data_IF_280970611374
#
_entry.id   IF_280970611374
#
_cell.length_a   1.000
_cell.length_b   1.000
_cell.length_c   1.000
_cell.angle_alpha   90.00
_cell.angle_beta   90.00
_cell.angle_gamma   90.00
#
_symmetry.space_group_name_H-M   'P 1'
#
loop_
_entity.id
_entity.type
_entity.pdbx_description
1 polymer ?
#
# COMPACT_ATOMS: atom_id res chain seq x y z
N UNK A 1 10.88 -12.81 -4.42
CA UNK A 1 10.08 -12.65 -2.93
C UNK A 1 9.48 -11.09 -3.12
N UNK A 2 8.44 -11.26 -2.77
CA UNK A 2 7.36 -10.22 -2.77
C UNK A 2 8.01 -9.40 -1.70
N UNK A 3 7.93 -8.19 -1.78
CA UNK A 3 8.43 -7.06 -0.84
C UNK A 3 7.28 -6.34 0.26
N UNK A 4 7.14 -6.51 0.80
CA UNK A 4 5.92 -5.80 2.26
C UNK A 4 6.41 -4.38 3.42
N UNK A 5 6.07 -3.87 2.99
CA UNK A 5 6.39 -2.38 4.27
C UNK A 5 5.20 -2.00 4.41
N UNK A 6 4.88 -1.26 5.96
CA UNK A 6 4.18 -1.19 6.46
C UNK A 6 4.44 0.66 6.22
N UNK A 7 3.64 1.02 5.70
CA UNK A 7 3.56 2.58 5.74
C UNK A 7 2.45 3.22 6.43
N UNK A 8 2.67 3.91 7.30
CA UNK A 8 1.84 4.71 8.35
C UNK A 8 1.35 6.12 8.51
N UNK A 9 0.60 6.84 8.47
CA UNK A 9 0.53 7.64 8.95
C UNK A 9 1.10 8.75 10.23
N UNK A 10 0.98 7.60 11.23
CA UNK A 10 1.19 8.04 12.76
C UNK A 10 2.72 8.82 12.57
N UNK A 11 2.61 9.97 14.10
CA UNK A 11 3.52 10.96 14.24
C UNK A 11 4.87 10.05 14.64
N UNK A 12 5.94 10.81 14.23
CA UNK A 12 7.28 10.24 14.91
C UNK A 12 7.49 10.44 15.86
N UNK A 13 7.11 11.02 16.90
CA UNK A 13 6.45 10.55 18.41
C UNK A 13 6.35 9.78 18.56
N UNK A 14 5.73 8.55 18.73
CA UNK A 14 5.01 7.53 18.40
C UNK A 14 5.55 5.87 17.59
N UNK A 15 7.22 6.50 16.63
CA UNK A 15 7.84 5.73 15.99
C UNK A 15 8.26 4.31 16.75
N UNK A 16 9.19 4.64 17.90
CA UNK A 16 9.83 3.62 18.66
C UNK A 16 8.89 2.58 19.19
N UNK A 17 7.54 2.96 19.58
CA UNK A 17 6.41 2.33 20.18
C UNK A 17 5.83 1.44 19.23
N UNK A 18 5.76 1.55 17.81
CA UNK A 18 4.77 1.50 17.17
C UNK A 18 5.44 0.32 16.56
N UNK A 19 7.24 0.89 16.27
CA UNK A 19 8.36 0.01 15.42
C UNK A 19 8.24 -1.39 16.41
N UNK A 20 8.25 -1.41 18.22
CA UNK A 20 8.46 -2.54 18.98
C UNK A 20 7.43 -3.19 18.97
N UNK A 21 6.06 -2.81 18.78
CA UNK A 21 4.81 -3.22 18.88
C UNK A 21 4.96 -4.00 17.45
N UNK A 22 5.14 -3.69 16.13
CA UNK A 22 5.04 -4.44 14.95
C UNK A 22 6.20 -5.36 15.19
N UNK A 23 7.62 -5.30 15.54
CA UNK A 23 8.49 -6.20 15.83
C UNK A 23 7.74 -7.26 17.04
N UNK A 24 7.49 -6.73 17.91
CA UNK A 24 6.21 -8.18 18.67
C UNK A 24 5.44 -9.00 18.51
N UNK A 25 4.98 -8.77 17.46
CA UNK A 25 3.17 -9.44 16.94
C UNK A 25 3.99 -9.96 15.47
N UNK A 26 4.66 -9.19 14.86
CA UNK A 26 5.03 -9.93 13.54
C UNK A 26 6.65 -10.34 13.29
N UNK A 27 7.65 -9.82 14.11
CA UNK A 27 8.65 -10.53 13.78
C UNK A 27 9.74 -9.70 12.64
N UNK A 28 10.15 -10.60 12.33
CA UNK A 28 10.62 -9.94 10.96
C UNK A 28 9.59 -9.95 9.44
N UNK A 29 8.03 -10.11 9.48
CA UNK A 29 8.08 -10.01 8.49
C UNK A 29 8.42 -9.08 7.51
N UNK A 30 7.77 -7.88 7.80
CA UNK A 30 7.55 -6.81 7.08
C UNK A 30 9.29 -6.08 6.75
N UNK A 31 9.78 -5.85 5.42
CA UNK A 31 10.81 -5.13 5.03
C UNK A 31 11.46 -3.91 5.77
N UNK A 32 10.20 -3.15 6.08
CA UNK A 32 10.35 -1.72 6.53
C UNK A 32 9.29 -0.95 7.10
N UNK A 33 9.57 -0.22 8.07
CA UNK A 33 8.45 0.66 8.41
C UNK A 33 8.53 1.80 8.62
N UNK A 34 7.96 2.72 7.56
CA UNK A 34 7.81 4.20 7.22
C UNK A 34 6.82 5.22 7.78
N UNK A 35 6.75 5.87 7.97
CA UNK A 35 5.65 6.96 8.61
C UNK A 35 5.64 8.15 8.07
N UNK A 36 5.00 8.37 7.98
CA UNK A 36 4.48 9.83 6.90
C UNK A 36 4.00 11.43 8.01
N UNK A 37 4.29 10.96 9.38
CA UNK A 37 3.78 12.08 9.86
C UNK A 37 2.87 13.14 9.79
N UNK A 38 1.76 12.67 9.04
CA UNK A 38 0.73 13.35 9.15
C UNK A 38 -0.25 13.93 10.45
N UNK A 39 -0.35 15.34 10.25
CA UNK A 39 -0.95 16.47 11.07
C UNK A 39 0.50 16.48 12.20
N UNK A 40 1.59 16.89 12.09
CA UNK A 40 2.88 16.80 12.54
C UNK A 40 2.50 19.01 12.65
N UNK A 41 2.30 19.09 14.13
CA UNK A 41 2.11 20.43 14.38
C UNK A 41 3.47 21.62 14.50
N UNK A 42 4.86 20.64 14.56
CA UNK A 42 6.07 21.15 14.12
C UNK A 42 5.95 21.97 12.72
N UNK A 43 6.30 22.57 12.28
CA UNK A 43 6.46 23.15 10.84
C UNK A 43 7.86 22.70 9.81
N UNK A 44 8.59 22.44 10.53
CA UNK A 44 10.41 22.00 10.48
C UNK A 44 10.27 20.10 10.46
N UNK A 45 9.94 19.75 11.20
CA UNK A 45 9.34 18.00 10.47
C UNK A 45 8.62 17.98 9.36
N UNK A 46 9.39 17.55 8.46
CA UNK A 46 8.76 16.59 6.97
C UNK A 46 7.29 15.81 7.72
N UNK A 47 5.77 15.97 6.62
CA UNK A 47 5.01 15.32 6.88
C UNK A 47 5.06 14.80 5.17
N UNK A 48 5.02 13.33 4.88
CA UNK A 48 4.67 12.53 3.76
C UNK A 48 3.15 12.37 3.78
N UNK A 49 3.16 12.48 2.47
CA UNK A 49 1.53 11.61 2.24
C UNK A 49 1.75 9.48 2.19
N UNK A 50 0.73 9.22 1.81
CA UNK A 50 0.47 7.85 1.62
C UNK A 50 1.43 7.12 0.28
N UNK A 51 1.11 8.27 -0.97
CA UNK A 51 1.50 8.15 -1.84
C UNK A 51 3.22 8.21 -2.52
N UNK A 52 3.41 9.41 -1.61
CA UNK A 52 4.97 9.28 -1.09
C UNK A 52 5.82 7.95 -0.75
N UNK A 53 5.15 7.71 0.33
CA UNK A 53 5.93 6.47 0.84
C UNK A 53 5.68 5.48 -0.03
N UNK A 54 4.34 5.34 -0.41
CA UNK A 54 4.18 4.02 -1.35
C UNK A 54 5.40 3.94 -2.88
N UNK A 55 6.01 5.42 -3.18
CA UNK A 55 7.02 5.69 -4.22
C UNK A 55 8.64 5.73 -3.52
N UNK A 56 8.70 6.10 -2.51
CA UNK A 56 9.91 5.07 -1.83
C UNK A 56 9.93 3.98 -1.94
N UNK A 57 9.20 2.80 -1.49
CA UNK A 57 9.30 1.69 -1.59
C UNK A 57 9.07 0.80 -2.72
N UNK A 58 8.91 1.66 -3.90
CA UNK A 58 8.09 1.11 -5.03
C UNK A 58 6.93 0.03 -5.09
N UNK A 59 6.45 0.40 -4.17
CA UNK A 59 5.58 -0.43 -4.25
C UNK A 59 4.01 -0.23 -5.37
N UNK A 60 3.69 -1.68 -5.41
CA UNK A 60 2.60 -2.27 -6.59
C UNK A 60 1.36 -1.68 -5.98
N UNK A 61 0.80 -1.81 -4.64
CA UNK A 61 -0.47 -2.14 -4.59
C UNK A 61 -0.02 -1.42 -2.72
N UNK A 62 -0.94 -0.32 -2.31
CA UNK A 62 -1.41 -0.10 -1.23
C UNK A 62 -2.94 -1.00 -0.54
N UNK A 63 -2.97 -1.69 0.72
CA UNK A 63 -3.89 -1.79 1.95
C UNK A 63 -4.06 -1.01 2.56
N UNK A 64 -5.15 0.06 2.59
CA UNK A 64 -5.81 0.70 3.72
C UNK A 64 -7.01 0.48 4.01
N UNK A 65 -7.65 0.84 5.23
CA UNK A 65 -8.72 1.33 5.69
C UNK A 65 -9.31 2.37 5.49
N UNK A 66 -8.61 3.22 5.23
CA UNK A 66 -8.98 4.89 4.74
C UNK A 66 -9.73 5.54 3.61
N UNK A 67 -10.68 5.87 3.41
CA UNK A 67 -11.25 6.59 1.84
C UNK A 67 -9.69 7.22 1.13
N UNK A 68 -9.76 8.17 2.25
CA UNK A 68 -8.80 9.43 1.72
C UNK A 68 -7.84 9.11 1.64
N UNK A 69 -7.13 8.36 1.61
CA UNK A 69 -5.41 7.29 1.66
C UNK A 69 -5.78 6.77 0.79
N UNK A 70 -6.59 5.70 0.22
CA UNK A 70 -7.38 4.87 -1.01
C UNK A 70 -7.08 5.95 -2.40
N UNK A 71 -7.73 7.16 -1.61
CA UNK A 71 -8.50 7.41 -3.10
C UNK A 71 -6.86 8.53 -3.52
N UNK A 72 -6.04 9.03 -3.00
CA UNK A 72 -4.82 9.49 -2.77
C UNK A 72 -3.83 9.20 -3.89
N UNK A 73 -3.57 7.70 -3.03
CA UNK A 73 -2.90 7.01 -3.96
C UNK A 73 -3.02 6.60 -5.17
N UNK A 74 -4.58 6.22 -5.11
CA UNK A 74 -4.73 5.77 -6.66
C UNK A 74 -4.66 6.84 -7.39
N UNK A 75 -5.19 8.03 -7.44
CA UNK A 75 -4.56 8.93 -7.66
C UNK A 75 -3.74 9.56 -8.58
N UNK A 76 -2.39 8.84 -7.39
CA UNK A 76 -1.11 8.85 -8.18
C UNK A 76 -0.49 7.56 -8.86
N UNK A 77 -2.06 6.85 -9.28
CA UNK A 77 -1.65 5.80 -10.37
C UNK A 77 -1.11 4.44 -9.73
N UNK A 78 -1.36 4.24 -8.55
CA UNK A 78 -1.41 2.87 -7.85
C UNK A 78 -2.71 2.15 -7.72
N UNK A 79 -2.28 0.83 -7.62
CA UNK A 79 -3.53 -0.02 -7.10
C UNK A 79 -3.59 -0.10 -5.54
N UNK A 80 -4.92 0.16 -5.06
CA UNK A 80 -5.41 -0.06 -3.94
C UNK A 80 -6.36 -0.93 -3.59
N UNK A 81 -6.22 -1.76 -2.01
CA UNK A 81 -7.36 -2.10 -1.88
C UNK A 81 -7.92 -1.85 -0.13
N UNK A 82 -8.91 -1.26 -0.70
CA UNK A 82 -9.58 -0.37 0.72
C UNK A 82 -10.41 -1.88 1.49
N UNK A 83 -9.72 -1.71 2.78
CA UNK A 83 -10.01 -2.87 3.65
C UNK A 83 -11.05 -2.76 4.88
N UNK A 84 -11.95 -3.80 4.60
CA UNK A 84 -12.38 -3.74 5.85
C UNK A 84 -13.88 -3.00 5.24
N UNK A 85 -15.10 -3.40 6.43
CA UNK A 85 -16.29 -3.01 6.21
C UNK A 85 -16.27 -2.10 7.32
N UNK A 86 -16.88 -0.66 7.54
CA UNK A 86 -16.04 0.14 8.31
C UNK A 86 -16.94 1.31 8.02
N UNK A 87 -17.95 2.10 9.17
CA UNK A 87 -18.60 2.96 8.98
C UNK A 87 -17.82 4.05 8.53
N UNK A 88 -16.46 4.15 8.46
CA UNK A 88 -15.70 5.30 7.69
C UNK A 88 -15.28 5.33 6.41
N UNK A 89 -15.74 3.84 6.04
CA UNK A 89 -15.45 3.79 4.65
C UNK A 89 -16.64 3.22 3.88
N UNK A 90 -17.80 3.62 4.08
CA UNK A 90 -18.78 3.39 3.76
C UNK A 90 -18.85 4.60 2.82
N UNK A 91 -18.29 4.27 1.08
CA UNK A 91 -19.05 5.19 0.26
C UNK A 91 -18.77 4.49 -1.46
N UNK A 92 -19.73 4.69 -2.42
CA UNK A 92 -19.58 4.68 -3.80
C UNK A 92 -18.78 5.41 -4.18
N UNK A 93 -18.33 6.59 -3.74
CA UNK A 93 -17.43 6.94 -4.62
C UNK A 93 -15.63 6.89 -4.42
N UNK A 94 -15.52 6.02 -5.19
CA UNK A 94 -14.45 5.49 -5.45
C UNK A 94 -13.80 5.73 -6.49
N UNK A 95 -12.12 6.10 -6.35
CA UNK A 95 -11.33 5.96 -7.89
C UNK A 95 -10.79 4.60 -8.49
N UNK A 96 -11.08 4.52 -9.89
CA UNK A 96 -11.59 3.13 -10.78
C UNK A 96 -10.28 2.02 -10.41
N UNK A 97 -9.29 2.84 -9.38
CA UNK A 97 -7.84 1.75 -9.21
C UNK A 97 -8.24 1.26 -7.76
N UNK A 98 -9.38 1.55 -7.12
CA UNK A 98 -9.82 0.78 -5.29
C UNK A 98 -10.49 0.10 -6.01
N UNK A 99 -10.15 -0.92 -5.13
CA UNK A 99 -11.01 -2.67 -4.74
C UNK A 99 -11.30 -2.87 -3.35
N UNK A 100 -12.26 -2.81 -3.39
CA UNK A 100 -12.99 -3.54 -1.78
C UNK A 100 -12.40 -4.80 -1.39
N UNK A 101 -12.27 -5.14 -0.05
CA UNK A 101 -11.88 -6.24 0.37
C UNK A 101 -12.32 -6.14 1.67
N UNK A 102 -13.72 -7.02 2.03
CA UNK A 102 -13.67 -6.51 3.43
C UNK A 102 -13.26 -7.51 5.07
N UNK A 103 -12.60 -8.63 3.87
CA UNK A 103 -11.47 -9.35 5.18
C UNK A 103 -10.46 -9.47 4.67
N UNK A 104 -9.27 -10.42 4.97
CA UNK A 104 -8.25 -10.39 4.63
C UNK A 104 -8.29 -11.76 3.38
N UNK A 105 -9.15 -12.37 3.02
CA UNK A 105 -9.29 -13.46 2.10
C UNK A 105 -9.94 -12.88 1.52
N UNK A 106 -10.60 -11.57 0.94
CA UNK A 106 -10.67 -10.89 -0.14
C UNK A 106 -10.08 -10.52 -0.58
N UNK A 107 -8.78 -9.57 0.55
CA UNK A 107 -7.82 -8.81 0.26
C UNK A 107 -6.94 -9.60 -0.54
N UNK A 108 -6.33 -10.82 -0.59
CA UNK A 108 -5.47 -12.12 -0.75
C UNK A 108 -6.09 -11.97 -2.05
N UNK A 109 -7.32 -12.43 -2.55
CA UNK A 109 -8.06 -12.71 -3.67
C UNK A 109 -7.79 -11.00 -4.70
N UNK A 110 -8.06 -10.25 -4.31
CA UNK A 110 -7.52 -9.33 -5.19
C UNK A 110 -6.37 -8.83 -5.16
N UNK A 111 -5.22 -8.63 -4.27
CA UNK A 111 -3.82 -9.05 -4.36
C UNK A 111 -3.29 -9.97 -5.75
N UNK A 112 -3.68 -11.10 -5.18
CA UNK A 112 -3.72 -12.22 -6.27
C UNK A 112 -3.95 -11.73 -7.78
N UNK A 113 -4.73 -11.05 -8.03
CA UNK A 113 -5.81 -10.75 -9.21
C UNK A 113 -4.54 -9.40 -9.73
N UNK A 114 -4.33 -8.40 -8.76
CA UNK A 114 -3.20 -7.63 -9.47
C UNK A 114 -2.06 -8.51 -10.02
N UNK A 115 -1.29 -9.11 -8.74
CA UNK A 115 -0.17 -9.68 -9.32
C UNK A 115 -0.40 -10.37 -10.91
N UNK A 116 -1.33 -11.49 -11.17
CA UNK A 116 -1.70 -11.63 -12.09
C UNK A 116 -1.38 -10.53 -13.78
N UNK A 117 -2.67 -9.96 -13.13
CA UNK A 117 -2.57 -9.11 -14.55
C UNK A 117 -1.04 -8.22 -14.81
N UNK A 118 -0.17 -7.76 -13.78
CA UNK A 118 0.67 -7.13 -13.96
C UNK A 118 1.84 -7.94 -14.53
N UNK A 119 2.09 -9.23 -14.67
CA UNK A 119 2.27 -10.21 -15.08
C UNK A 119 2.17 -10.41 -16.85
N UNK A 120 0.89 -10.78 -16.75
CA UNK A 120 0.58 -10.46 -18.18
C UNK A 120 0.60 -9.02 -19.00
N UNK A 121 0.49 -8.16 -18.33
CA UNK A 121 1.18 -6.81 -19.02
C UNK A 121 2.95 -7.18 -19.06
N UNK A 122 3.59 -6.93 -18.22
CA UNK A 122 5.29 -7.44 -17.95
C UNK A 122 5.58 -8.51 -19.67
N UNK A 123 4.85 -9.60 -19.68
CA UNK A 123 4.81 -10.84 -20.52
C UNK A 123 5.00 -10.06 -21.96
N UNK A 124 3.41 -9.30 -22.35
CA UNK A 124 2.93 -8.63 -23.15
C UNK A 124 3.92 -7.56 -23.96
N UNK A 125 4.52 -6.99 -22.97
CA UNK A 125 5.55 -5.87 -23.11
C UNK A 125 7.22 -6.28 -23.45
N UNK A 126 7.56 -7.69 -23.34
CA UNK A 126 8.65 -8.34 -23.47
C UNK A 126 8.62 -8.89 -24.70
N UNK A 127 9.47 -8.59 -25.54
CA UNK A 127 9.80 -9.52 -27.21
C UNK A 127 10.28 -10.89 -26.71
N UNK A 128 9.64 -11.83 -27.97
CA UNK A 128 9.75 -13.30 -27.57
C UNK A 128 11.41 -13.49 -28.70
N UNK A 129 12.26 -13.68 -27.10
CA UNK A 129 13.41 -13.95 -27.23
C UNK A 129 13.75 -15.09 -28.42
N UNK A 130 13.62 -15.45 -29.48
CA UNK A 130 13.54 -16.55 -30.18
C UNK A 130 15.19 -17.15 -30.39
N UNK A 131 15.07 -18.24 -30.05
CA UNK A 131 17.00 -18.72 -29.79
C UNK A 131 17.69 -18.68 -30.82
N UNK A 132 18.63 -18.65 -31.05
CA UNK A 132 19.42 -18.96 -32.09
C UNK A 132 19.19 -19.86 -33.37
N UNK A 133 19.23 -19.90 -34.61
CA UNK A 133 18.98 -21.18 -35.31
C UNK A 133 20.47 -21.86 -35.38
#
# INVERSE_FOLDING_TARGET
VSKEHVVTSRQNVIRELTEAWITHEFGDTFDDVLFGNHWTLDPNEPSKTKAQLCEEVNADVLVDDNVGYAQEVAGAGYQVVLFGDYAWNDTNDLHPNVTRAACWEEAELVLTNFALVKRMGDDARGEVQLPPL
#
